data_IF_071645417456
#
_entry.id   IF_071645417456
#
_cell.length_a   1.000
_cell.length_b   1.000
_cell.length_c   1.000
_cell.angle_alpha   90.00
_cell.angle_beta   90.00
_cell.angle_gamma   90.00
#
_symmetry.space_group_name_H-M   'P 1'
#
loop_
_entity.id
_entity.type
_entity.pdbx_description
1 polymer ?
#
# COMPACT_ATOMS: atom_id res chain seq x y z
N UNK A 1 44.43 -3.28 -10.17
CA UNK A 1 43.45 -4.09 -11.47
C UNK A 1 43.23 -5.45 -11.08
N UNK A 2 41.74 -5.60 -11.19
CA UNK A 2 40.92 -6.06 -11.72
C UNK A 2 39.13 -5.73 -10.83
N UNK A 3 39.25 -4.39 -10.42
CA UNK A 3 38.06 -3.95 -10.93
C UNK A 3 37.75 -3.31 -12.31
N UNK A 4 37.25 -4.25 -13.00
CA UNK A 4 37.04 -3.76 -14.64
C UNK A 4 36.72 -5.37 -15.12
N UNK A 5 35.04 -5.63 -15.37
CA UNK A 5 35.11 -6.84 -16.54
C UNK A 5 33.88 -7.29 -16.45
N UNK A 6 33.15 -7.40 -15.42
CA UNK A 6 31.79 -8.17 -15.34
C UNK A 6 30.62 -6.77 -15.16
N UNK A 7 30.81 -6.18 -16.92
CA UNK A 7 29.87 -5.23 -17.42
C UNK A 7 29.17 -5.21 -18.57
N UNK A 8 29.55 -6.00 -19.06
CA UNK A 8 29.48 -6.57 -20.53
C UNK A 8 28.63 -8.42 -21.26
N UNK A 9 27.45 -8.17 -21.05
CA UNK A 9 26.85 -9.69 -21.40
C UNK A 9 25.42 -9.52 -21.13
N UNK A 10 24.77 -8.64 -21.24
CA UNK A 10 22.95 -8.44 -21.34
C UNK A 10 22.65 -7.73 -22.83
N UNK A 11 22.89 -8.43 -24.07
CA UNK A 11 22.03 -7.82 -24.65
C UNK A 11 22.41 -9.44 -26.04
N UNK A 12 21.13 -9.69 -25.66
CA UNK A 12 20.63 -10.67 -26.92
C UNK A 12 19.04 -11.35 -26.26
N UNK A 13 18.24 -11.00 -26.91
CA UNK A 13 16.75 -11.14 -27.64
C UNK A 13 16.16 -11.81 -26.48
N UNK A 14 14.99 -11.80 -26.70
CA UNK A 14 13.46 -12.17 -26.03
C UNK A 14 13.01 -13.04 -27.04
N UNK A 15 13.50 -14.35 -27.38
CA UNK A 15 12.27 -15.20 -27.86
C UNK A 15 12.23 -16.89 -27.45
N UNK A 16 12.50 -17.00 -26.87
CA UNK A 16 12.02 -18.59 -26.43
C UNK A 16 11.29 -18.72 -25.09
N UNK A 17 10.44 -19.95 -25.45
CA UNK A 17 9.41 -21.15 -24.71
C UNK A 17 10.43 -21.76 -23.89
N UNK A 18 10.43 -21.10 -22.89
CA UNK A 18 11.39 -21.94 -21.59
C UNK A 18 10.51 -22.65 -21.27
N UNK A 19 11.40 -24.48 -21.85
CA UNK A 19 11.25 -25.69 -21.40
C UNK A 19 12.28 -25.83 -20.30
N UNK A 20 10.81 -26.16 -19.16
CA UNK A 20 11.97 -26.46 -17.83
C UNK A 20 12.70 -27.73 -17.96
N UNK A 21 13.62 -28.05 -18.30
CA UNK A 21 14.47 -28.77 -18.46
C UNK A 21 16.01 -29.04 -18.25
N UNK A 22 16.30 -30.13 -17.17
CA UNK A 22 17.49 -29.81 -16.46
C UNK A 22 18.86 -29.12 -15.74
N UNK A 23 17.39 -28.91 -14.69
CA UNK A 23 18.88 -28.67 -13.48
C UNK A 23 19.61 -29.60 -12.95
N UNK A 24 20.64 -29.56 -13.58
CA UNK A 24 21.72 -30.82 -12.73
C UNK A 24 21.53 -30.98 -11.56
N UNK A 25 21.21 -32.01 -11.13
CA UNK A 25 20.89 -31.99 -9.51
C UNK A 25 22.14 -33.35 -9.38
N UNK A 26 22.36 -33.48 -7.58
CA UNK A 26 22.95 -34.32 -7.14
C UNK A 26 22.68 -35.19 -5.99
N UNK A 27 21.49 -35.22 -6.11
CA UNK A 27 20.59 -35.92 -5.26
C UNK A 27 20.03 -35.65 -4.70
N UNK A 28 19.15 -36.46 -3.63
CA UNK A 28 17.39 -36.05 -2.61
C UNK A 28 18.47 -35.35 -1.57
N UNK A 29 17.63 -34.68 -0.71
CA UNK A 29 18.77 -34.05 0.52
C UNK A 29 17.42 -33.46 1.51
N UNK A 30 17.37 -33.24 2.76
CA UNK A 30 16.67 -32.44 4.08
C UNK A 30 17.06 -31.48 4.00
N UNK A 31 16.78 -30.50 4.18
CA UNK A 31 16.81 -29.02 4.53
C UNK A 31 17.17 -29.64 6.08
N UNK A 32 16.90 -28.13 6.93
CA UNK A 32 17.37 -27.73 8.17
C UNK A 32 15.80 -28.19 8.71
N UNK A 33 14.84 -28.01 8.25
CA UNK A 33 13.28 -28.19 8.87
C UNK A 33 12.95 -29.48 8.58
N UNK A 34 13.28 -30.49 7.73
CA UNK A 34 12.93 -31.80 7.75
C UNK A 34 12.41 -31.96 6.50
N UNK A 35 12.74 -30.92 5.42
CA UNK A 35 11.65 -30.47 4.27
C UNK A 35 12.60 -31.51 3.07
N UNK A 36 11.94 -32.21 2.27
CA UNK A 36 12.78 -32.65 1.21
C UNK A 36 12.73 -31.73 0.06
N UNK A 37 14.21 -31.70 -0.74
CA UNK A 37 14.79 -31.25 -1.30
C UNK A 37 16.14 -31.85 -2.38
N UNK A 38 16.48 -30.78 -2.85
CA UNK A 38 18.01 -31.37 -4.60
C UNK A 38 18.89 -30.70 -4.14
N UNK A 39 19.64 -31.75 -4.07
CA UNK A 39 21.22 -31.14 -3.70
C UNK A 39 21.77 -30.24 -5.08
N UNK A 40 21.68 -28.71 -5.20
CA UNK A 40 21.83 -28.11 -6.13
C UNK A 40 23.28 -27.10 -5.69
N UNK A 41 23.62 -26.86 -7.54
CA UNK A 41 24.66 -25.87 -6.75
C UNK A 41 23.82 -24.40 -6.50
N UNK A 42 23.93 -23.80 -5.88
CA UNK A 42 23.91 -22.16 -4.63
C UNK A 42 23.27 -21.35 -5.77
N UNK A 43 23.96 -21.29 -6.91
CA UNK A 43 23.59 -20.28 -7.86
C UNK A 43 22.32 -20.31 -9.03
N UNK A 44 21.94 -22.03 -8.37
CA UNK A 44 20.59 -22.61 -9.07
C UNK A 44 19.57 -22.68 -7.92
N UNK A 45 19.86 -22.22 -7.08
CA UNK A 45 18.68 -22.56 -5.76
C UNK A 45 18.20 -20.73 -5.70
N UNK A 46 17.19 -20.61 -6.66
CA UNK A 46 17.05 -19.01 -6.57
C UNK A 46 16.38 -18.47 -5.11
N UNK A 47 15.60 -18.99 -4.59
CA UNK A 47 15.28 -18.70 -3.15
C UNK A 47 16.40 -18.24 -2.75
N UNK A 48 17.38 -19.30 -2.24
CA UNK A 48 18.42 -19.24 -1.20
C UNK A 48 19.56 -17.97 -2.25
N UNK A 49 20.14 -18.04 -3.19
CA UNK A 49 20.53 -16.46 -4.12
C UNK A 49 19.86 -15.53 -3.50
N UNK A 50 18.23 -15.18 -3.53
CA UNK A 50 17.93 -13.87 -2.97
C UNK A 50 18.22 -13.67 -1.60
N UNK A 51 17.84 -14.61 -1.07
CA UNK A 51 18.05 -14.70 0.67
C UNK A 51 19.37 -13.72 0.88
N UNK A 52 20.64 -14.33 0.42
CA UNK A 52 21.72 -13.93 0.34
C UNK A 52 22.05 -12.60 -0.41
N UNK A 53 20.71 -11.64 -1.62
CA UNK A 53 21.29 -10.72 -1.93
C UNK A 53 20.53 -9.74 -1.07
N UNK A 54 19.57 -9.99 -0.42
CA UNK A 54 18.86 -9.25 0.66
C UNK A 54 19.76 -8.75 1.73
N UNK A 55 20.47 -7.55 1.54
CA UNK A 55 20.85 -6.65 3.12
C UNK A 55 21.97 -7.53 4.18
N UNK A 56 22.53 -6.82 4.86
CA UNK A 56 23.89 -6.90 5.32
C UNK A 56 24.39 -8.16 5.61
N UNK A 57 25.19 -9.03 5.62
CA UNK A 57 24.99 -10.49 6.15
C UNK A 57 25.19 -10.54 7.78
N UNK A 58 24.49 -11.11 8.19
CA UNK A 58 24.11 -11.08 9.89
C UNK A 58 24.76 -12.76 9.95
N UNK A 59 25.02 -13.13 11.12
CA UNK A 59 25.63 -14.01 11.58
C UNK A 59 24.86 -15.50 11.26
N UNK A 60 23.41 -15.23 11.76
CA UNK A 60 22.33 -16.12 11.09
C UNK A 60 22.05 -16.83 9.49
N UNK A 61 22.03 -15.73 8.87
CA UNK A 61 22.59 -16.28 7.47
C UNK A 61 23.59 -16.86 6.68
N UNK A 62 24.61 -16.55 7.74
CA UNK A 62 26.22 -17.71 7.47
C UNK A 62 26.00 -19.37 8.08
N UNK A 63 25.50 -18.97 9.41
CA UNK A 63 24.57 -20.48 9.54
C UNK A 63 23.94 -21.21 8.95
N UNK A 64 22.79 -20.60 8.30
CA UNK A 64 21.87 -21.29 7.18
C UNK A 64 21.98 -21.50 6.03
N UNK A 65 22.92 -20.86 5.60
CA UNK A 65 23.85 -21.24 4.30
C UNK A 65 24.93 -22.28 4.84
N UNK A 66 25.06 -22.50 5.65
CA UNK A 66 26.37 -23.45 5.97
C UNK A 66 25.31 -24.86 6.79
N UNK A 67 24.80 -25.08 7.57
CA UNK A 67 23.25 -25.68 7.08
C UNK A 67 22.81 -26.31 6.02
N UNK A 68 22.69 -25.27 5.05
CA UNK A 68 21.50 -25.89 4.00
C UNK A 68 22.79 -26.87 3.31
N UNK A 69 23.88 -26.79 3.27
CA UNK A 69 25.22 -27.47 2.39
C UNK A 69 24.50 -28.90 2.27
N UNK A 70 24.48 -29.58 1.01
CA UNK A 70 24.43 -30.95 0.66
C UNK A 70 25.71 -31.44 0.39
N UNK A 71 26.30 -30.78 -0.01
CA UNK A 71 27.97 -31.33 -0.70
C UNK A 71 28.94 -29.99 -1.08
N UNK A 72 29.93 -30.10 -1.77
CA UNK A 72 30.75 -29.75 -2.53
C UNK A 72 31.05 -30.51 -3.82
N UNK A 73 31.08 -29.40 -5.15
CA UNK A 73 31.30 -30.03 -6.43
C UNK A 73 32.66 -28.95 -7.17
N UNK A 74 33.55 -29.49 -7.63
CA UNK A 74 34.61 -28.37 -8.13
C UNK A 74 34.71 -27.58 -7.43
N UNK A 75 34.93 -27.30 -6.39
CA UNK A 75 35.30 -26.17 -5.36
C UNK A 75 34.08 -24.87 -5.03
N UNK A 76 32.76 -25.39 -5.97
CA UNK A 76 31.20 -24.72 -5.38
C UNK A 76 30.76 -25.38 -4.27
N UNK A 77 29.99 -24.80 -3.51
CA UNK A 77 29.29 -25.25 -2.23
C UNK A 77 27.56 -25.65 -3.34
N UNK A 78 27.51 -27.41 -2.67
CA UNK A 78 25.85 -27.37 -3.29
C UNK A 78 25.15 -27.05 -2.12
N UNK A 79 24.06 -27.17 -2.17
CA UNK A 79 22.94 -26.62 -1.27
C UNK A 79 21.44 -27.20 -1.16
N UNK A 80 20.81 -27.77 -0.37
CA UNK A 80 19.94 -28.60 -0.24
C UNK A 80 18.39 -27.57 -0.55
N UNK A 81 17.93 -27.57 -2.05
CA UNK A 81 17.12 -26.52 -2.49
C UNK A 81 15.97 -27.35 -2.42
N UNK A 82 14.53 -26.76 -1.84
CA UNK A 82 13.68 -27.25 -1.85
C UNK A 82 13.04 -27.33 -3.46
N UNK A 83 12.33 -28.56 -3.24
CA UNK A 83 12.09 -28.93 -4.42
C UNK A 83 10.38 -28.04 -4.86
N UNK A 84 10.48 -27.46 -5.52
CA UNK A 84 8.99 -26.68 -5.53
C UNK A 84 8.27 -27.74 -6.05
N UNK A 85 7.40 -27.97 -4.98
CA UNK A 85 5.99 -28.59 -4.92
C UNK A 85 5.21 -27.90 -5.94
N UNK A 86 4.30 -28.86 -7.07
CA UNK A 86 2.99 -28.47 -7.71
C UNK A 86 2.54 -27.20 -7.04
N UNK A 87 2.15 -27.86 -5.86
CA UNK A 87 1.64 -26.95 -4.87
C UNK A 87 2.25 -25.29 -4.52
N UNK A 88 3.31 -25.35 -4.04
CA UNK A 88 4.14 -23.81 -4.21
C UNK A 88 4.43 -23.22 -5.32
N UNK A 89 4.13 -23.75 -6.32
CA UNK A 89 4.48 -23.06 -8.16
C UNK A 89 3.27 -22.77 -8.19
N UNK A 90 1.87 -23.52 -8.03
CA UNK A 90 0.76 -23.09 -8.03
C UNK A 90 0.28 -21.75 -7.00
N UNK A 91 0.90 -21.57 -5.71
CA UNK A 91 0.98 -20.82 -4.99
C UNK A 91 1.36 -19.52 -5.69
N UNK A 92 2.79 -19.48 -6.00
CA UNK A 92 3.33 -18.37 -6.39
C UNK A 92 2.73 -17.62 -7.89
N UNK A 93 2.47 -18.87 -9.02
CA UNK A 93 1.51 -18.27 -10.20
C UNK A 93 0.30 -17.49 -9.20
N UNK A 94 -0.52 -18.03 -8.63
CA UNK A 94 -1.73 -17.65 -8.10
C UNK A 94 -1.39 -16.10 -7.21
N UNK A 95 -0.28 -15.85 -6.95
CA UNK A 95 0.20 -14.64 -5.96
C UNK A 95 0.43 -13.85 -7.10
N UNK A 96 1.33 -14.14 -7.83
CA UNK A 96 1.87 -13.47 -9.28
C UNK A 96 0.42 -12.85 -10.19
N UNK A 97 -0.41 -13.88 -10.27
CA UNK A 97 -1.71 -13.18 -11.04
C UNK A 97 -2.34 -12.48 -10.34
N UNK A 98 -2.22 -12.56 -8.63
CA UNK A 98 -3.11 -11.36 -7.69
C UNK A 98 -2.30 -9.89 -7.83
N UNK A 99 -0.90 -9.94 -8.11
CA UNK A 99 0.03 -8.78 -8.16
C UNK A 99 -0.42 -8.29 -9.01
N UNK A 100 -0.23 -9.13 -10.19
CA UNK A 100 -0.81 -8.28 -11.50
C UNK A 100 -2.23 -7.43 -11.60
N UNK A 101 -3.13 -7.65 -10.73
CA UNK A 101 -4.33 -6.86 -10.28
C UNK A 101 -3.77 -5.53 -10.03
N UNK A 102 -2.94 -5.15 -9.35
CA UNK A 102 -2.24 -3.78 -8.46
C UNK A 102 -1.15 -3.37 -9.83
N UNK A 103 -1.15 -2.24 -9.71
CA UNK A 103 -0.46 -1.27 -10.74
C UNK A 103 0.89 -1.73 -10.31
N UNK A 104 1.36 -1.30 -11.95
CA UNK A 104 3.09 -1.15 -11.62
C UNK A 104 3.32 0.24 -10.83
N UNK A 105 4.63 -0.13 -10.45
CA UNK A 105 4.87 1.20 -9.51
C UNK A 105 5.23 2.40 -10.36
N UNK A 106 5.01 2.13 -11.80
CA UNK A 106 5.49 3.48 -12.85
C UNK A 106 3.42 3.61 -13.27
N UNK A 107 2.72 3.32 -12.48
CA UNK A 107 1.77 3.57 -12.86
C UNK A 107 0.52 4.24 -11.78
N UNK A 108 1.65 4.18 -10.51
CA UNK A 108 0.99 4.84 -9.28
C UNK A 108 1.48 5.92 -8.99
N UNK A 109 0.33 7.28 -8.34
CA UNK A 109 0.64 7.85 -8.36
C UNK A 109 2.65 8.53 -7.80
N UNK A 110 2.90 9.82 -8.70
CA UNK A 110 4.19 9.74 -8.25
C UNK A 110 4.20 11.23 -7.39
N UNK A 111 5.59 11.56 -6.74
CA UNK A 111 4.70 13.19 -5.99
C UNK A 111 5.79 13.79 -6.45
N UNK A 112 6.37 15.03 -5.41
CA UNK A 112 7.45 16.14 -6.18
C UNK A 112 7.78 16.10 -5.13
N UNK A 113 9.58 15.87 -5.11
CA UNK A 113 10.36 16.80 -4.59
C UNK A 113 10.31 18.02 -2.93
N UNK A 114 10.01 18.84 -4.81
CA UNK A 114 10.04 20.52 -4.53
C UNK A 114 8.98 20.88 -3.54
N UNK A 115 9.31 20.93 -2.25
CA UNK A 115 7.88 21.91 -1.80
C UNK A 115 7.94 23.43 -2.46
N UNK A 116 6.80 23.70 -3.17
CA UNK A 116 6.36 24.36 -4.05
C UNK A 116 5.80 25.35 -2.62
N UNK A 117 6.64 26.20 -1.95
CA UNK A 117 6.17 27.06 -1.19
C UNK A 117 5.43 28.01 -1.96
N UNK A 118 4.10 28.22 -1.77
CA UNK A 118 3.27 29.43 -2.03
C UNK A 118 1.61 29.32 -1.59
N UNK A 119 0.98 28.12 -1.41
CA UNK A 119 -0.28 27.82 -1.80
C UNK A 119 -0.87 27.48 -0.09
N UNK A 120 -0.09 27.36 0.94
CA UNK A 120 -0.35 26.67 2.29
C UNK A 120 -1.38 25.06 2.08
N UNK A 121 -1.82 24.98 2.95
CA UNK A 121 -2.90 23.96 3.16
C UNK A 121 -4.16 22.82 1.91
N UNK A 122 -4.04 24.21 0.79
CA UNK A 122 -4.78 23.64 -0.12
C UNK A 122 -4.12 22.67 -1.27
N UNK A 123 -4.63 21.90 -1.38
CA UNK A 123 -3.92 21.23 -2.31
C UNK A 123 -4.07 21.61 -4.02
N UNK A 124 -2.84 21.17 -4.86
CA UNK A 124 -3.23 21.31 -5.54
C UNK A 124 -4.27 20.47 -6.81
N UNK A 125 -4.86 20.85 -7.50
CA UNK A 125 -5.57 20.30 -8.64
C UNK A 125 -5.82 18.76 -8.90
N UNK A 126 -4.23 18.59 -9.00
CA UNK A 126 -3.49 17.22 -9.69
C UNK A 126 -2.70 16.49 -8.41
N UNK A 127 -2.98 16.93 -7.30
CA UNK A 127 -2.26 16.48 -5.99
C UNK A 127 -3.56 15.41 -5.42
N UNK A 128 -2.98 14.36 -5.09
CA UNK A 128 -3.44 13.29 -4.84
C UNK A 128 -4.66 12.38 -5.19
N UNK A 129 -3.93 12.13 -6.62
CA UNK A 129 -5.16 11.69 -7.54
C UNK A 129 -6.01 10.49 -7.26
N UNK A 130 -5.55 9.11 -6.06
CA UNK A 130 -6.21 8.36 -5.74
C UNK A 130 -6.91 9.07 -4.51
N UNK A 131 -7.35 9.80 -4.11
CA UNK A 131 -8.41 9.90 -3.32
C UNK A 131 -9.94 10.09 -3.96
N UNK A 132 -10.51 8.95 -2.81
CA UNK A 132 -11.91 8.77 -3.25
C UNK A 132 -12.92 9.49 -2.38
N UNK A 133 -14.01 9.67 -2.81
CA UNK A 133 -14.93 9.77 -1.63
C UNK A 133 -16.23 9.13 -2.38
N UNK A 134 -16.55 8.54 -0.79
CA UNK A 134 -17.90 7.69 -0.68
C UNK A 134 -19.15 8.33 -1.04
N UNK A 135 -19.81 7.86 -1.70
CA UNK A 135 -21.33 7.81 -1.93
C UNK A 135 -22.01 7.04 -0.95
N UNK A 136 -22.57 7.42 -0.33
CA UNK A 136 -23.81 6.82 0.60
C UNK A 136 -25.20 7.62 0.32
N UNK A 137 -26.34 6.61 -0.36
CA UNK A 137 -27.42 7.63 -0.61
C UNK A 137 -28.91 6.81 0.44
N UNK A 138 -29.70 7.79 0.70
CA UNK A 138 -30.92 7.53 1.22
C UNK A 138 -32.26 7.84 0.34
N UNK A 139 -32.70 6.95 -0.60
CA UNK A 139 -33.64 7.65 -1.61
C UNK A 139 -32.71 8.77 -2.33
N UNK A 140 -33.59 10.08 -2.81
CA UNK A 140 -33.05 10.65 -3.25
C UNK A 140 -31.78 11.97 -2.45
N UNK A 141 -31.61 11.47 -0.77
CA UNK A 141 -30.50 12.18 -0.69
C UNK A 141 -28.99 11.77 -0.47
N UNK A 142 -27.85 12.10 -0.93
CA UNK A 142 -26.68 11.85 -0.98
C UNK A 142 -25.81 12.19 0.04
N UNK A 143 -24.83 11.66 0.87
CA UNK A 143 -24.01 12.22 1.88
C UNK A 143 -22.44 10.97 1.21
N UNK A 144 -21.52 12.26 1.45
CA UNK A 144 -20.26 11.86 1.94
C UNK A 144 -19.40 11.88 2.97
N UNK A 145 -19.28 10.97 3.85
CA UNK A 145 -19.15 10.54 4.83
C UNK A 145 -17.49 9.85 5.30
N UNK A 146 -17.39 9.53 3.78
CA UNK A 146 -16.26 8.63 4.16
C UNK A 146 -14.89 9.05 2.67
N UNK A 147 -13.89 8.75 3.09
CA UNK A 147 -13.09 8.32 2.27
C UNK A 147 -12.45 7.22 2.03
N UNK A 148 -11.31 7.30 0.86
CA UNK A 148 -10.74 5.96 0.31
C UNK A 148 -9.72 6.38 -0.30
N UNK A 149 -9.19 5.59 -0.84
CA UNK A 149 -8.00 5.27 -1.80
C UNK A 149 -8.13 4.42 -3.16
N UNK A 150 -7.91 4.63 -4.42
CA UNK A 150 -7.35 4.07 -5.57
C UNK A 150 -6.76 3.52 -5.28
N UNK A 151 -6.36 2.54 -5.18
CA UNK A 151 -5.65 0.79 -5.25
C UNK A 151 -5.52 0.01 -6.36
N UNK A 152 -6.10 0.17 -7.67
CA UNK A 152 -5.97 -0.24 -8.79
C UNK A 152 -6.97 0.38 -9.91
N UNK A 153 -7.13 -0.44 -11.27
CA UNK A 153 -8.32 0.25 -12.02
C UNK A 153 -9.15 -0.04 -11.54
N UNK A 154 -9.84 -1.07 -10.60
CA UNK A 154 -10.94 -1.84 -10.36
C UNK A 154 -11.68 -2.04 -8.90
N UNK A 155 -10.23 -1.39 -8.02
CA UNK A 155 -10.10 -1.21 -6.61
C UNK A 155 -10.08 0.04 -5.46
N UNK A 156 -10.77 -0.21 -4.92
CA UNK A 156 -11.02 1.06 -3.45
C UNK A 156 -10.41 0.52 -2.33
N UNK A 157 -9.79 1.01 -1.47
CA UNK A 157 -9.52 1.10 -0.13
C UNK A 157 -10.12 2.05 0.76
N UNK A 158 -10.84 1.15 1.62
CA UNK A 158 -10.98 2.40 2.85
C UNK A 158 -11.38 1.53 4.33
N UNK A 159 -12.30 1.74 5.05
CA UNK A 159 -12.23 1.39 6.28
C UNK A 159 -13.60 1.00 6.26
N UNK A 160 -13.65 -0.32 7.17
CA UNK A 160 -14.95 -1.46 7.28
C UNK A 160 -16.02 -0.84 7.67
N UNK A 161 -15.95 0.32 8.82
CA UNK A 161 -17.14 1.03 9.42
C UNK A 161 -17.74 1.94 8.32
N UNK A 162 -16.90 2.17 7.71
CA UNK A 162 -18.01 3.12 5.85
C UNK A 162 -18.52 2.04 4.86
N UNK A 163 -18.73 0.43 5.48
CA UNK A 163 -18.97 -0.06 4.56
C UNK A 163 -20.40 -1.00 5.33
N UNK A 164 -20.23 -1.27 6.54
CA UNK A 164 -20.69 -2.36 7.17
C UNK A 164 -20.98 -1.04 8.71
N UNK A 165 -21.46 0.14 8.23
CA UNK A 165 -21.49 1.25 9.60
C UNK A 165 -22.53 1.29 10.40
N UNK A 166 -22.35 2.33 11.11
CA UNK A 166 -23.43 3.21 11.74
C UNK A 166 -24.58 3.66 10.28
N UNK A 167 -23.58 4.07 9.20
CA UNK A 167 -24.52 4.30 8.21
C UNK A 167 -25.41 3.42 7.73
N UNK A 168 -25.03 2.10 7.19
CA UNK A 168 -25.82 0.74 6.96
C UNK A 168 -26.93 0.46 7.61
N UNK A 169 -26.52 0.91 9.51
CA UNK A 169 -27.92 0.25 10.24
C UNK A 169 -28.67 1.76 9.84
N UNK A 170 -28.38 2.82 10.07
CA UNK A 170 -29.52 3.47 9.31
C UNK A 170 -30.29 3.93 8.01
N UNK A 171 -29.81 2.16 7.67
CA UNK A 171 -30.53 2.64 5.75
C UNK A 171 -29.80 3.11 4.77
N UNK A 172 -28.34 3.59 4.67
CA UNK A 172 -27.75 4.67 3.80
C UNK A 172 -26.90 3.53 3.26
N UNK A 173 -27.34 3.34 1.94
CA UNK A 173 -26.40 2.14 0.94
C UNK A 173 -25.42 3.30 0.16
N UNK A 174 -24.00 2.63 0.62
CA UNK A 174 -22.73 2.59 -0.67
C UNK A 174 -23.08 2.56 -1.91
N UNK A 175 -23.19 3.61 -2.88
CA UNK A 175 -23.48 3.22 -3.96
C UNK A 175 -22.30 3.49 -5.23
N UNK A 176 -21.19 4.71 -5.01
CA UNK A 176 -20.54 5.22 -5.99
C UNK A 176 -19.48 5.14 -4.98
N UNK A 177 -18.03 5.50 -6.05
CA UNK A 177 -17.64 6.52 -5.66
C UNK A 177 -17.16 7.45 -6.40
N UNK A 178 -16.48 8.68 -5.98
CA UNK A 178 -16.24 10.02 -6.82
C UNK A 178 -14.44 10.18 -6.85
N UNK A 179 -13.93 10.19 -7.76
CA UNK A 179 -12.91 9.88 -8.22
C UNK A 179 -12.03 11.18 -9.17
N UNK A 180 -11.15 11.90 -8.98
CA UNK A 180 -10.83 12.90 -9.80
C UNK A 180 -11.46 14.27 -9.21
N UNK A 181 -11.96 14.05 -8.23
CA UNK A 181 -12.07 15.54 -7.26
C UNK A 181 -11.80 16.06 -6.76
N UNK A 182 -11.62 17.94 -6.86
CA UNK A 182 -10.67 18.53 -6.40
C UNK A 182 -11.66 19.97 -5.12
N UNK A 183 -12.38 20.60 -5.65
CA UNK A 183 -13.35 21.07 -5.12
C UNK A 183 -14.80 20.50 -5.52
N UNK A 184 -15.44 19.71 -4.43
CA UNK A 184 -17.16 19.09 -4.32
C UNK A 184 -18.03 20.16 -4.91
N UNK A 185 -18.19 21.81 -4.52
CA UNK A 185 -19.25 22.58 -4.94
C UNK A 185 -18.73 23.34 -6.21
N UNK A 186 -17.87 23.19 -6.89
CA UNK A 186 -17.82 23.75 -8.32
C UNK A 186 -17.40 22.46 -9.14
N UNK A 187 -18.49 22.63 -10.45
CA UNK A 187 -18.82 21.87 -11.92
C UNK A 187 -17.93 21.60 -12.72
N UNK A 188 -16.83 22.98 -12.61
CA UNK A 188 -15.29 22.59 -13.40
C UNK A 188 -14.37 23.61 -12.54
N UNK A 189 -13.70 22.34 -11.79
CA UNK A 189 -12.07 23.01 -10.99
C UNK A 189 -11.07 23.79 -12.14
N UNK A 190 -11.05 25.18 -12.50
CA UNK A 190 -10.33 25.59 -13.15
C UNK A 190 -9.31 26.52 -12.05
N UNK A 191 -8.12 26.34 -12.47
CA UNK A 191 -6.84 27.63 -11.34
C UNK A 191 -7.20 28.89 -12.28
N UNK A 192 -7.71 29.82 -11.77
CA UNK A 192 -8.31 31.05 -12.62
C UNK A 192 -6.95 32.30 -12.53
N UNK A 193 -5.78 31.83 -13.50
CA UNK A 193 -4.42 32.78 -13.67
C UNK A 193 -5.18 33.57 -14.71
N UNK A 194 -4.22 34.43 -14.91
CA UNK A 194 -4.57 35.97 -15.77
C UNK A 194 -4.09 35.23 -17.39
N UNK A 195 -3.55 34.34 -17.28
CA UNK A 195 -3.73 33.70 -18.98
C UNK A 195 -4.26 32.26 -18.61
N UNK A 196 -5.28 32.67 -19.66
CA UNK A 196 -6.16 31.10 -20.29
C UNK A 196 -5.56 30.65 -20.90
N UNK A 197 -4.97 29.76 -20.64
CA UNK A 197 -3.93 28.27 -21.41
C UNK A 197 -4.18 27.24 -20.19
N UNK A 198 -5.19 26.38 -20.66
CA UNK A 198 -4.85 25.09 -20.62
C UNK A 198 -4.37 24.11 -19.13
N UNK A 199 -5.46 24.99 -18.11
CA UNK A 199 -5.72 23.57 -16.85
C UNK A 199 -6.81 23.18 -15.84
N UNK A 200 -7.75 23.49 -16.78
CA UNK A 200 -9.08 22.83 -16.79
C UNK A 200 -9.39 21.09 -16.24
N UNK A 201 -9.66 20.54 -15.05
CA UNK A 201 -9.81 20.01 -14.70
C UNK A 201 -11.03 18.67 -15.30
N UNK A 202 -10.19 17.87 -15.94
CA UNK A 202 -11.75 16.72 -16.39
C UNK A 202 -12.50 16.21 -15.36
N UNK A 203 -13.97 16.85 -15.81
CA UNK A 203 -14.68 16.01 -14.50
C UNK A 203 -14.80 15.02 -13.37
N UNK A 204 -14.81 15.06 -12.16
CA UNK A 204 -14.74 14.25 -11.32
C UNK A 204 -15.47 13.10 -12.43
N UNK A 205 -15.40 11.70 -11.46
CA UNK A 205 -16.07 10.53 -12.50
C UNK A 205 -16.72 9.99 -11.03
N UNK A 206 -17.87 9.89 -10.99
CA UNK A 206 -18.63 8.80 -10.31
C UNK A 206 -18.93 7.36 -10.73
N UNK A 207 -18.33 5.96 -9.89
CA UNK A 207 -18.59 4.64 -10.24
C UNK A 207 -18.93 4.10 -9.50
N UNK A 208 -19.39 3.28 -9.84
CA UNK A 208 -20.62 2.43 -9.39
C UNK A 208 -20.02 1.17 -8.45
N UNK A 209 -20.21 1.16 -7.16
CA UNK A 209 -19.68 -0.14 -6.54
C UNK A 209 -20.54 -1.19 -7.05
N UNK A 210 -19.33 -2.00 -7.38
CA UNK A 210 -20.16 -3.66 -7.78
C UNK A 210 -20.42 -4.71 -6.61
N UNK A 211 -19.57 -4.44 -5.48
CA UNK A 211 -19.52 -5.15 -4.36
C UNK A 211 -18.47 -4.42 -3.37
N UNK A 212 -18.53 -4.70 -2.12
CA UNK A 212 -17.56 -4.49 -0.91
C UNK A 212 -17.76 -5.61 0.20
N UNK A 213 -16.35 -5.94 0.13
CA UNK A 213 -15.93 -6.45 0.81
C UNK A 213 -14.98 -5.83 2.48
N UNK A 214 -15.84 -5.92 3.63
CA UNK A 214 -15.34 -5.58 4.95
C UNK A 214 -14.68 -6.90 5.03
N UNK A 215 -13.56 -6.53 5.93
CA UNK A 215 -12.20 -7.72 6.62
C UNK A 215 -12.99 -8.07 8.14
N UNK A 216 -12.83 -9.84 7.65
CA UNK A 216 -13.83 -10.96 7.85
C UNK A 216 -14.02 -11.00 9.28
N UNK A 217 -12.90 -10.53 9.85
CA UNK A 217 -12.47 -10.03 11.27
C UNK A 217 -12.94 -8.60 12.16
N UNK A 218 -13.86 -7.67 10.96
CA UNK A 218 -13.91 -6.39 11.81
C UNK A 218 -15.47 -6.98 12.45
N UNK A 219 -15.24 -6.06 13.73
CA UNK A 219 -16.35 -5.92 14.68
C UNK A 219 -17.31 -4.56 15.13
N UNK A 220 -18.29 -4.13 14.04
CA UNK A 220 -18.83 -2.96 14.57
C UNK A 220 -18.79 -2.77 16.57
N UNK A 221 -18.64 -3.87 17.51
CA UNK A 221 -19.05 -3.81 18.60
C UNK A 221 -17.42 -3.55 19.69
N UNK A 222 -16.04 -3.51 18.49
CA UNK A 222 -14.80 -3.56 18.96
C UNK A 222 -14.70 -2.03 19.27
N UNK A 223 -14.67 -1.61 20.45
CA UNK A 223 -14.21 0.12 20.99
C UNK A 223 -13.16 0.29 20.27
N UNK A 224 -11.96 -0.41 19.94
CA UNK A 224 -10.86 -0.04 19.40
C UNK A 224 -10.56 -0.38 17.89
N UNK A 225 -12.02 -0.61 17.57
CA UNK A 225 -12.07 -0.69 16.01
C UNK A 225 -11.23 -1.42 15.09
N UNK A 226 -11.02 -2.58 15.79
CA UNK A 226 -10.15 -3.97 14.97
C UNK A 226 -10.21 -4.04 13.93
N UNK A 227 -9.40 -4.64 12.62
CA UNK A 227 -9.47 -4.95 11.30
C UNK A 227 -10.44 -4.38 10.58
N UNK A 228 -10.34 -2.76 11.47
CA UNK A 228 -11.05 -1.55 9.86
C UNK A 228 -10.72 -1.34 8.85
N UNK A 229 -10.81 -2.58 7.89
CA UNK A 229 -10.30 -2.07 6.82
C UNK A 229 -11.80 -3.08 6.07
N UNK A 230 -11.40 -2.18 4.08
CA UNK A 230 -12.60 -3.15 3.37
C UNK A 230 -12.22 -2.62 2.24
N UNK A 231 -12.31 -3.50 1.63
CA UNK A 231 -12.08 -3.39 -0.61
C UNK A 231 -13.12 -3.11 -1.21
N UNK A 232 -13.01 -2.36 -2.11
CA UNK A 232 -15.01 -1.61 -2.74
C UNK A 232 -14.33 -2.31 -4.47
N UNK A 233 -15.10 -3.02 -5.16
CA UNK A 233 -14.76 -3.61 -6.42
C UNK A 233 -15.69 -2.37 -7.29
N UNK A 234 -15.11 -1.40 -7.81
CA UNK A 234 -15.50 -1.22 -8.97
C UNK A 234 -16.28 -1.50 -10.29
N UNK A 235 -17.58 -1.33 -10.44
CA UNK A 235 -18.59 -1.84 -11.10
C UNK A 235 -17.65 -1.60 -12.82
N UNK A 236 -16.96 -0.66 -12.92
CA UNK A 236 -16.35 -0.29 -13.78
C UNK A 236 -14.57 -0.30 -13.76
N UNK A 237 -13.40 -0.44 -15.01
CA UNK A 237 -12.41 -0.38 -15.02
C UNK A 237 -12.24 0.96 -15.14
N UNK A 238 -11.50 2.01 -14.38
CA UNK A 238 -11.09 3.44 -14.60
C UNK A 238 -9.65 3.57 -15.32
N UNK A 239 -10.38 4.71 -15.91
CA UNK A 239 -8.33 4.83 -16.89
C UNK A 239 -7.96 5.57 -15.94
N UNK A 240 -6.32 5.60 -15.94
CA UNK A 240 -5.78 6.38 -15.19
C UNK A 240 -5.48 7.64 -15.93
N UNK A 241 -5.72 8.93 -15.39
CA UNK A 241 -5.02 9.97 -16.02
C UNK A 241 -4.54 10.72 -14.93
N UNK A 242 -4.23 12.42 -15.38
CA UNK A 242 -3.66 13.29 -13.96
C UNK A 242 -3.93 13.17 -13.53
N UNK A 243 -5.99 12.89 -12.80
CA UNK A 243 -6.78 13.31 -11.93
C UNK A 243 -6.65 11.96 -11.47
N UNK A 244 -6.87 10.93 -11.64
CA UNK A 244 -7.07 9.48 -11.06
C UNK A 244 -6.30 8.68 -11.47
N UNK A 245 -5.10 8.02 -10.53
CA UNK A 245 -4.33 7.16 -10.62
C UNK A 245 -4.14 7.08 -9.37
N UNK A 246 -3.79 5.72 -8.93
CA UNK A 246 -3.98 3.97 -8.20
C UNK A 246 -2.81 5.12 -7.04
N UNK A 247 -2.29 4.86 -5.65
CA UNK A 247 -1.61 4.73 -4.78
C UNK A 247 -1.29 3.49 -4.69
N UNK A 248 0.55 3.29 -4.12
CA UNK A 248 0.91 2.64 -4.49
C UNK A 248 1.03 1.56 -3.22
N UNK A 249 0.74 0.28 -2.99
CA UNK A 249 0.84 -0.93 -2.05
C UNK A 249 1.88 -1.17 -1.29
N UNK A 250 2.38 -1.31 0.17
CA UNK A 250 3.82 -1.65 0.68
C UNK A 250 3.81 -2.70 0.35
N UNK A 251 4.43 -3.53 -1.18
CA UNK A 251 4.35 -4.95 -1.68
C UNK A 251 5.87 -5.51 -1.19
N UNK A 252 6.75 -4.86 -1.22
CA UNK A 252 7.91 -5.07 -0.79
C UNK A 252 8.27 -5.02 0.56
N UNK A 253 9.31 -6.12 1.18
CA UNK A 253 9.86 -6.41 2.48
C UNK A 253 10.11 -5.46 2.83
N UNK A 254 11.25 -4.14 2.79
CA UNK A 254 11.85 -2.98 3.00
C UNK A 254 10.91 -2.55 3.46
N UNK A 255 9.13 -1.85 2.40
CA UNK A 255 8.17 -1.23 3.09
C UNK A 255 7.27 -1.68 4.01
N UNK A 256 7.14 -3.12 4.22
CA UNK A 256 6.92 -3.48 5.26
C UNK A 256 7.42 -3.62 6.76
N UNK A 257 8.45 -3.49 6.74
CA UNK A 257 9.40 -3.10 7.98
C UNK A 257 9.53 -1.78 8.40
N UNK A 258 9.15 -0.88 7.57
CA UNK A 258 9.24 0.70 7.95
C UNK A 258 8.61 0.99 9.35
N UNK A 259 9.77 1.31 10.01
CA UNK A 259 8.50 2.00 11.42
C UNK A 259 8.33 3.27 11.61
N UNK A 260 6.89 3.12 11.70
CA UNK A 260 6.17 4.84 11.45
C UNK A 260 6.39 5.74 12.69
N UNK A 261 7.20 5.03 13.78
CA UNK A 261 7.72 5.93 14.92
C UNK A 261 8.44 7.46 14.73
N UNK A 262 7.72 8.37 14.93
CA UNK A 262 8.39 9.61 14.29
C UNK A 262 8.68 10.17 13.14
N UNK A 263 7.76 8.86 12.44
CA UNK A 263 7.91 9.36 10.70
C UNK A 263 7.03 9.85 10.34
N UNK A 264 7.97 11.34 9.64
CA UNK A 264 6.75 12.30 9.21
C UNK A 264 6.03 11.84 7.81
N UNK A 265 4.69 11.69 7.54
CA UNK A 265 3.75 11.85 6.52
C UNK A 265 2.61 12.59 6.01
N UNK A 266 2.02 12.08 5.09
CA UNK A 266 1.51 13.38 4.44
C UNK A 266 -0.16 12.63 4.59
N UNK A 267 -0.90 14.04 4.49
CA UNK A 267 -2.05 13.38 5.18
C UNK A 267 -3.14 14.29 3.94
N UNK A 268 -4.08 13.71 3.41
CA UNK A 268 -4.93 14.59 2.03
C UNK A 268 -6.30 14.16 2.39
N UNK A 269 -7.38 15.24 1.94
CA UNK A 269 -8.88 14.59 2.24
C UNK A 269 -9.43 16.23 2.44
N UNK A 270 -10.58 16.37 1.87
CA UNK A 270 -11.25 17.16 1.93
C UNK A 270 -12.00 18.29 3.44
N UNK A 271 -11.96 19.33 3.22
CA UNK A 271 -12.38 20.42 4.08
C UNK A 271 -13.90 20.41 4.47
N UNK A 272 -14.70 20.79 5.22
CA UNK A 272 -15.75 21.60 5.28
C UNK A 272 -16.44 22.34 4.36
N UNK A 273 -15.65 22.89 3.27
CA UNK A 273 -15.79 23.80 2.29
C UNK A 273 -15.64 23.15 1.30
N UNK A 274 -15.44 21.76 1.45
CA UNK A 274 -15.43 20.48 -0.37
C UNK A 274 -14.17 20.68 -0.81
N UNK A 275 -13.40 21.89 -0.36
CA UNK A 275 -12.08 21.85 -0.71
C UNK A 275 -10.87 20.93 -0.64
N UNK A 276 -10.16 19.96 -1.39
CA UNK A 276 -9.18 19.03 -0.69
C UNK A 276 -8.02 19.71 -0.63
N UNK A 277 -7.66 19.34 0.91
CA UNK A 277 -6.18 19.99 1.47
C UNK A 277 -5.24 18.86 2.09
N UNK A 278 -4.14 19.28 2.49
CA UNK A 278 -3.08 18.26 2.57
C UNK A 278 -3.03 18.87 4.52
N UNK A 279 -2.35 18.03 4.99
CA UNK A 279 -1.21 18.36 5.95
C UNK A 279 -0.31 17.39 6.42
N UNK A 280 1.02 18.07 7.23
CA UNK A 280 1.81 17.13 7.35
C UNK A 280 1.34 16.42 9.00
N UNK A 281 1.97 15.22 8.70
CA UNK A 281 1.77 14.70 10.38
C UNK A 281 2.89 13.66 10.28
N UNK A 282 2.96 13.08 11.57
CA UNK A 282 4.22 12.16 12.30
C UNK A 282 3.25 11.11 13.37
N UNK A 283 3.94 9.95 12.72
CA UNK A 283 3.48 8.55 13.42
C UNK A 283 4.25 8.63 15.12
N UNK A 284 3.14 8.79 16.36
CA UNK A 284 3.74 8.51 17.37
C UNK A 284 3.81 7.45 18.09
N UNK A 285 4.59 7.00 19.04
CA UNK A 285 4.92 5.77 20.01
C UNK A 285 3.34 5.28 20.55
N UNK A 286 2.54 4.60 19.98
CA UNK A 286 1.38 4.30 21.01
C UNK A 286 1.33 4.25 22.46
N UNK A 287 2.25 3.39 23.04
CA UNK A 287 2.88 4.28 24.48
C UNK A 287 2.18 5.72 25.08
N UNK A 288 2.63 6.74 24.01
CA UNK A 288 2.26 8.04 24.36
C UNK A 288 1.07 8.34 24.64
N UNK A 289 0.24 7.79 24.69
CA UNK A 289 -1.67 7.85 24.82
C UNK A 289 -1.71 6.47 25.47
N UNK A 290 -1.22 5.55 26.11
CA UNK A 290 -1.85 4.17 26.90
C UNK A 290 -2.58 4.73 27.97
N UNK A 291 -2.45 5.92 28.76
CA UNK A 291 -3.56 6.45 29.80
C UNK A 291 -4.38 6.82 29.07
N UNK A 292 -5.01 7.41 28.00
CA UNK A 292 -5.75 7.70 27.60
C UNK A 292 -6.65 6.59 26.88
N UNK A 293 -6.32 5.52 26.30
CA UNK A 293 -7.02 4.55 25.63
C UNK A 293 -7.35 3.55 27.10
N UNK A 294 -6.66 3.20 28.10
CA UNK A 294 -6.87 2.58 28.82
C UNK A 294 -7.94 3.08 29.81
N UNK A 295 -8.16 4.93 29.55
CA UNK A 295 -9.39 5.42 30.69
C UNK A 295 -10.93 5.22 29.92
N UNK A 296 -10.73 4.62 28.57
CA UNK A 296 -11.72 4.40 27.19
C UNK A 296 -12.13 3.06 27.35
N UNK A 297 -11.15 2.43 28.02
CA UNK A 297 -11.16 0.55 27.89
C UNK A 297 -10.67 0.03 26.51
N UNK A 298 -9.87 0.98 25.58
CA UNK A 298 -9.38 0.40 24.82
C UNK A 298 -7.55 0.01 24.48
N UNK A 299 -7.37 -0.63 24.05
CA UNK A 299 -6.21 -0.99 23.47
C UNK A 299 -5.66 -1.16 22.05
N UNK A 300 -4.77 -0.79 21.30
CA UNK A 300 -3.96 -0.35 20.91
C UNK A 300 -3.30 -1.67 20.19
N UNK A 301 -3.97 -2.49 18.86
CA UNK A 301 -3.33 -3.59 18.51
C UNK A 301 -2.09 -3.71 17.45
N UNK A 302 -1.26 -3.99 16.79
CA UNK A 302 0.11 -4.48 16.31
C UNK A 302 -0.52 -3.38 14.76
N UNK A 303 -1.67 -3.90 14.02
CA UNK A 303 -2.45 -3.35 13.36
C UNK A 303 -3.02 -1.94 13.37
N UNK A 304 -2.77 -1.30 13.95
CA UNK A 304 -2.68 0.05 14.25
C UNK A 304 -1.70 0.82 14.57
N UNK A 305 -1.88 2.28 13.84
CA UNK A 305 -0.93 3.21 14.60
C UNK A 305 -1.40 4.45 14.87
N UNK A 306 -0.65 5.21 15.45
CA UNK A 306 -1.05 6.56 16.08
C UNK A 306 -0.38 7.89 15.33
N UNK A 307 -1.39 8.35 14.77
CA UNK A 307 -0.73 10.01 14.21
C UNK A 307 -0.96 11.24 14.88
N UNK A 308 -0.29 12.23 14.91
CA UNK A 308 -0.28 13.55 15.75
C UNK A 308 -0.56 14.64 14.51
N UNK A 309 -1.41 15.51 14.37
CA UNK A 309 -1.54 16.67 13.25
C UNK A 309 0.14 17.73 13.63
N UNK A 310 0.84 17.70 12.92
CA UNK A 310 1.82 18.65 12.96
C UNK A 310 0.91 20.35 12.60
N UNK A 311 -0.80 20.51 12.38
CA UNK A 311 -1.44 21.29 11.56
C UNK A 311 -2.52 21.38 12.50
N UNK A 312 -2.82 21.58 13.59
CA UNK A 312 -4.31 20.95 14.45
C UNK A 312 -5.09 22.00 13.94
N UNK A 313 -5.14 23.04 13.56
CA UNK A 313 -5.54 23.99 13.03
C UNK A 313 -6.77 23.71 12.00
N UNK A 314 -5.85 22.57 11.04
CA UNK A 314 -6.59 21.91 10.04
C UNK A 314 -6.98 20.27 10.11
N UNK A 315 -7.41 20.14 11.01
CA UNK A 315 -7.88 18.59 10.77
C UNK A 315 -9.01 17.74 10.21
N UNK A 316 -8.02 17.17 9.10
CA UNK A 316 -9.20 15.98 8.13
C UNK A 316 -9.61 14.95 9.25
N UNK A 317 -10.89 14.53 8.98
CA UNK A 317 -11.78 14.03 10.10
C UNK A 317 -12.27 12.68 9.33
N UNK A 318 -12.54 12.83 7.65
CA UNK A 318 -13.33 11.74 7.13
C UNK A 318 -12.51 10.50 7.11
N UNK A 319 -13.44 9.55 7.64
CA UNK A 319 -12.87 7.79 8.19
C UNK A 319 -12.44 7.25 6.79
N UNK A 320 -11.53 6.65 6.57
CA UNK A 320 -11.07 6.49 5.09
C UNK A 320 -9.64 7.13 4.60
N UNK A 321 -9.72 8.44 5.38
CA UNK A 321 -8.60 9.44 5.00
C UNK A 321 -7.49 8.56 4.45
N UNK A 322 -6.28 8.89 3.87
CA UNK A 322 -4.74 8.05 3.95
C UNK A 322 -3.86 8.81 4.20
N UNK A 323 -3.07 8.45 5.16
CA UNK A 323 -1.96 8.80 5.46
C UNK A 323 -0.98 8.07 4.76
N UNK A 324 0.55 8.49 4.40
CA UNK A 324 0.74 8.74 2.78
C UNK A 324 2.48 8.27 3.08
N UNK A 325 3.14 7.97 2.38
CA UNK A 325 4.31 7.93 2.96
C UNK A 325 5.17 8.39 1.22
N UNK A 326 6.22 9.63 1.29
CA UNK A 326 6.63 9.68 -0.10
C UNK A 326 8.02 9.47 0.36
N UNK A 327 8.33 8.54 -0.69
CA UNK A 327 9.71 7.85 -1.02
C UNK A 327 9.76 6.49 0.32
N UNK A 328 9.50 6.12 0.67
CA UNK A 328 9.60 5.24 2.26
C UNK A 328 10.80 4.59 1.99
N UNK A 329 11.77 4.06 1.07
CA UNK A 329 12.99 3.69 1.05
C UNK A 329 14.28 4.26 0.94
N UNK A 330 13.99 5.76 0.96
CA UNK A 330 15.22 6.51 1.17
C UNK A 330 15.43 6.92 2.22
N UNK A 331 16.73 6.72 2.72
CA UNK A 331 17.34 6.86 4.14
C UNK A 331 17.86 9.03 3.92
N UNK A 332 18.07 9.09 2.78
CA UNK A 332 18.57 10.70 2.20
C UNK A 332 17.79 11.32 1.14
N UNK A 333 16.27 11.03 1.59
CA UNK A 333 15.33 11.43 0.35
C UNK A 333 15.31 11.28 -0.80
N UNK A 334 14.28 11.64 -1.54
CA UNK A 334 14.33 10.98 -2.87
C UNK A 334 15.45 11.00 -4.43
N UNK A 335 16.48 11.22 -3.75
CA UNK A 335 17.82 11.48 -4.54
C UNK A 335 17.94 10.15 -5.70
N UNK A 336 17.88 9.21 -5.19
CA UNK A 336 18.03 8.03 -6.19
C UNK A 336 17.32 7.40 -6.39
N UNK A 337 15.71 7.63 -6.19
CA UNK A 337 14.29 6.77 -6.27
C UNK A 337 13.27 7.82 -6.94
N UNK A 338 12.55 7.42 -8.18
CA UNK A 338 12.08 8.37 -8.26
C UNK A 338 10.43 8.46 -7.42
N UNK A 339 10.04 9.42 -7.12
CA UNK A 339 9.03 10.05 -5.84
C UNK A 339 7.90 9.68 -6.08
N UNK A 340 7.91 8.51 -4.71
CA UNK A 340 6.41 7.83 -5.31
C UNK A 340 5.48 8.03 -3.75
N UNK A 341 4.01 7.73 -3.84
CA UNK A 341 3.67 8.17 -2.79
C UNK A 341 2.91 6.46 -2.56
N UNK A 342 3.44 5.60 -1.19
CA UNK A 342 2.90 4.32 -0.66
C UNK A 342 2.05 5.11 0.45
N UNK A 343 1.13 3.69 0.39
CA UNK A 343 -0.24 3.93 1.40
C UNK A 343 0.57 3.48 2.81
N UNK A 344 0.47 4.16 3.78
CA UNK A 344 1.07 3.69 5.28
C UNK A 344 -0.07 3.68 5.85
N UNK A 345 -1.56 3.96 5.77
CA UNK A 345 -2.43 4.01 6.84
C UNK A 345 -3.91 4.63 6.45
N UNK A 346 -4.96 4.02 6.59
CA UNK A 346 -6.04 4.56 6.54
C UNK A 346 -7.08 5.02 7.60
N UNK A 347 -7.71 5.94 7.74
CA UNK A 347 -8.08 7.11 9.03
C UNK A 347 -9.41 5.90 9.75
N UNK A 348 -9.02 4.96 10.79
CA UNK A 348 -10.03 4.62 11.61
C UNK A 348 -10.73 5.35 12.48
N UNK A 349 -9.84 5.87 13.48
CA UNK A 349 -11.10 6.64 14.00
C UNK A 349 -10.28 7.90 14.84
N UNK A 350 -10.64 8.97 15.48
CA UNK A 350 -10.02 9.54 16.73
C UNK A 350 -10.86 9.95 17.92
N UNK A 351 -10.15 10.04 18.98
CA UNK A 351 -10.74 10.10 20.22
C UNK A 351 -11.26 11.98 19.89
N UNK A 352 -12.37 12.92 20.68
CA UNK A 352 -12.41 13.63 20.68
C UNK A 352 -11.78 15.06 21.55
N UNK A 353 -10.58 14.45 21.95
CA UNK A 353 -9.55 15.27 21.97
C UNK A 353 -8.62 15.99 21.08
N UNK A 354 -8.93 15.59 19.86
CA UNK A 354 -8.33 16.09 18.23
C UNK A 354 -7.40 15.89 18.40
N UNK A 355 -5.98 15.51 18.88
CA UNK A 355 -4.51 16.03 19.31
C UNK A 355 -4.23 14.27 17.97
N UNK A 356 -4.72 13.07 18.41
CA UNK A 356 -4.82 11.93 17.68
C UNK A 356 -5.66 11.57 16.86
N UNK A 357 -4.87 10.55 15.91
CA UNK A 357 -5.65 9.75 15.04
C UNK A 357 -5.19 8.55 15.17
N UNK A 358 -5.70 7.70 14.78
CA UNK A 358 -5.70 5.58 14.44
C UNK A 358 -5.74 5.85 13.26
N UNK A 359 -5.00 4.94 12.73
CA UNK A 359 -4.88 4.29 11.64
C UNK A 359 -5.13 2.84 11.52
N UNK A 360 -5.73 2.36 10.57
CA UNK A 360 -5.31 0.86 9.79
C UNK A 360 -3.95 0.87 9.36
N UNK A 361 -3.19 -0.37 9.80
CA UNK A 361 -1.71 -0.32 9.27
C UNK A 361 -1.57 -0.93 8.22
N UNK A 362 -1.44 -0.56 7.01
CA UNK A 362 -1.43 -1.37 5.76
C UNK A 362 -0.54 -2.28 5.54
N UNK A 363 0.48 -2.01 6.24
CA UNK A 363 1.21 -2.92 6.38
C UNK A 363 0.82 -4.56 6.77
N UNK A 364 0.04 -4.56 7.95
CA UNK A 364 -0.06 -5.97 8.35
C UNK A 364 -1.80 -6.34 7.14
N UNK A 365 -1.99 -5.40 6.69
CA UNK A 365 -3.26 -6.16 5.80
C UNK A 365 -2.65 -6.37 3.89
N UNK A 366 -1.27 -6.62 3.73
CA UNK A 366 -1.15 -6.24 2.57
C UNK A 366 -1.80 -8.16 1.94
N UNK A 367 -1.78 -8.66 2.66
CA UNK A 367 -1.84 -10.25 2.28
C UNK A 367 -3.23 -10.90 2.53
N UNK A 368 -4.31 -9.80 3.17
CA UNK A 368 -5.69 -10.35 3.01
C UNK A 368 -6.04 -9.15 1.80
N UNK A 369 -5.41 -8.23 1.11
CA UNK A 369 -5.83 -7.74 -0.21
C UNK A 369 -5.41 -8.47 -1.13
N UNK A 370 -4.28 -8.95 -1.59
CA UNK A 370 -3.99 -9.83 -2.11
C UNK A 370 -4.91 -10.69 -1.97
N UNK A 371 -5.14 -11.45 -1.46
CA UNK A 371 -6.52 -12.71 -1.33
C UNK A 371 -7.84 -12.15 -1.71
N UNK A 372 -7.95 -11.31 -1.32
CA UNK A 372 -9.65 -10.41 -1.68
C UNK A 372 -9.47 -10.23 -2.95
N UNK A 373 -8.57 -9.28 -3.55
CA UNK A 373 -8.94 -9.06 -5.03
C UNK A 373 -9.14 -9.92 -6.41
N UNK A 374 -9.98 -9.59 -7.11
CA UNK A 374 -10.19 -10.98 -8.12
C UNK A 374 -9.90 -10.28 -9.53
N UNK A 375 -9.89 -10.64 -10.66
CA UNK A 375 -9.87 -10.24 -12.27
C UNK A 375 -10.98 -9.12 -12.55
#
# INVERSE_FOLDING_TARGET
MLKLVVLCSILFNFSDSINFSLTHNYGECLNTSHEKGLCVLLENCEYLVNALLTSPRRESHRDYLSRSQCGMKNGKPLVCCLKLTSRVASTLDSLNSKIALLPRFEQCAQGTTVQTNNNGNIAKVKQYPWMALLEHTKGNRKRYKCEGSLISASYVITVAHCVSGLLSLLKWHLTAVRLGEWNSEENSDCENGKNADTSCTSRHINVAIEYAVPHSLYSLKAKNQQHDIALLRLAEVVNFTDFVKPICLPLNKEERIIDFRNLIMEEAGWNPNFVKIKASVQGVPARKYDRMYTKHNMRLEKSQFCVESQEPRYSLRKLGSPAVILCPNSSNGCKKIRPHYTLAGILSFYPRDNKIKIYTKIQEYVGWILETIEE
#
